data_IF_809181231640
#
_entry.id   IF_809181231640
#
_cell.length_a   1.000
_cell.length_b   1.000
_cell.length_c   1.000
_cell.angle_alpha   90.00
_cell.angle_beta   90.00
_cell.angle_gamma   90.00
#
_symmetry.space_group_name_H-M   'P 1'
#
loop_
_entity.id
_entity.type
_entity.pdbx_description
1 polymer ?
#
# COMPACT_ATOMS: atom_id res chain seq x y z
N UNK A 1 -1.09 3.19 5.64
CA UNK A 1 -2.30 2.63 4.93
C UNK A 1 -1.91 3.02 3.45
N UNK A 2 -1.40 1.76 3.01
CA UNK A 2 -1.42 2.27 1.01
C UNK A 2 -2.27 1.89 0.20
N UNK A 3 -2.51 2.67 -0.51
CA UNK A 3 -3.62 2.86 -1.30
C UNK A 3 -3.39 2.96 -3.01
N UNK A 4 -3.74 1.69 -3.39
CA UNK A 4 -3.35 0.95 -4.84
C UNK A 4 -4.03 2.39 -5.33
N UNK A 5 -4.78 3.04 -5.41
CA UNK A 5 -5.80 4.07 -6.84
C UNK A 5 -5.07 5.51 -6.38
N UNK A 6 -4.23 5.64 -5.45
CA UNK A 6 -3.01 6.58 -5.24
C UNK A 6 -1.23 6.09 -6.25
N UNK A 7 -1.30 5.20 -5.47
CA UNK A 7 -0.42 4.45 -5.90
C UNK A 7 0.71 5.41 -4.76
N UNK A 8 2.25 5.27 -5.07
CA UNK A 8 3.33 5.84 -4.54
C UNK A 8 4.16 6.65 -5.32
N UNK A 9 4.28 7.50 -5.36
CA UNK A 9 5.12 8.63 -6.02
C UNK A 9 6.07 8.50 -5.53
N UNK A 10 6.44 8.32 -4.30
CA UNK A 10 7.82 8.36 -3.82
C UNK A 10 9.06 7.50 -4.37
N UNK A 11 8.09 6.00 -4.55
CA UNK A 11 8.89 5.04 -4.81
C UNK A 11 8.63 4.60 -6.22
N UNK A 12 8.06 5.33 -7.23
CA UNK A 12 7.39 5.44 -8.28
C UNK A 12 6.81 4.97 -9.01
N UNK A 13 5.62 3.94 -8.51
CA UNK A 13 4.48 3.50 -8.04
C UNK A 13 3.25 3.76 -8.46
N UNK A 14 3.06 3.65 -10.04
CA UNK A 14 1.77 4.01 -10.55
C UNK A 14 0.55 3.67 -9.26
N UNK A 15 -0.72 4.73 -9.82
CA UNK A 15 -1.66 4.96 -9.51
C UNK A 15 -2.37 3.47 -9.94
N UNK A 16 -3.16 2.67 -9.34
CA UNK A 16 -3.72 1.52 -9.69
C UNK A 16 -2.71 0.22 -9.57
N UNK A 17 -1.82 -0.12 -8.70
CA UNK A 17 -0.94 -0.98 -8.27
C UNK A 17 -1.30 -1.36 -7.51
N UNK A 18 -1.81 -3.02 -7.19
CA UNK A 18 -1.93 -3.10 -5.84
C UNK A 18 -1.35 -3.79 -5.11
N UNK A 19 -1.24 -3.72 -3.95
CA UNK A 19 -0.31 -4.01 -2.72
C UNK A 19 0.64 -5.10 -2.73
N UNK A 20 -0.42 -6.21 -3.63
CA UNK A 20 0.32 -7.59 -3.41
C UNK A 20 1.49 -7.49 -4.71
N UNK A 21 1.11 -6.44 -5.71
CA UNK A 21 2.51 -6.14 -6.56
C UNK A 21 3.65 -5.44 -6.36
N UNK A 22 3.40 -4.71 -5.23
CA UNK A 22 4.36 -4.03 -4.50
C UNK A 22 5.81 -4.82 -4.58
N UNK A 23 6.78 -4.10 -4.93
CA UNK A 23 8.37 -5.21 -4.74
C UNK A 23 8.48 -5.65 -2.82
N UNK A 24 9.34 -6.68 -2.45
CA UNK A 24 9.26 -6.95 -1.21
C UNK A 24 10.69 -5.97 -0.70
N UNK A 25 11.03 -5.16 -1.18
CA UNK A 25 11.74 -3.53 -0.57
C UNK A 25 10.89 -2.76 -0.25
N UNK A 26 9.42 -2.83 -0.57
CA UNK A 26 9.07 -1.38 -0.37
C UNK A 26 8.22 -1.14 1.14
N UNK A 27 9.00 -0.14 1.39
CA UNK A 27 8.39 0.55 2.88
C UNK A 27 7.47 1.34 2.28
N UNK A 28 6.63 1.60 3.63
CA UNK A 28 5.77 3.07 3.57
C UNK A 28 6.47 4.12 3.34
N UNK A 29 6.19 5.54 2.87
CA UNK A 29 7.24 6.47 2.25
C UNK A 29 6.75 7.62 3.67
N UNK A 30 5.96 7.22 4.16
CA UNK A 30 5.22 8.11 5.69
C UNK A 30 5.71 7.94 6.99
N UNK A 31 5.91 6.55 7.02
CA UNK A 31 6.31 5.78 8.53
C UNK A 31 7.76 5.10 8.72
N UNK A 32 7.81 4.50 7.49
CA UNK A 32 9.05 3.52 6.95
C UNK A 32 8.86 2.07 7.72
N UNK A 33 7.54 1.49 7.61
CA UNK A 33 7.08 0.52 7.66
C UNK A 33 7.00 -0.31 6.91
N UNK A 34 7.30 -1.86 7.32
CA UNK A 34 7.51 -2.55 6.34
C UNK A 34 6.03 -3.15 5.54
N UNK A 35 6.27 -3.36 4.19
CA UNK A 35 4.74 -4.13 3.68
C UNK A 35 4.70 -5.14 4.51
N UNK A 36 5.08 -5.84 5.02
CA UNK A 36 4.22 -7.17 5.84
C UNK A 36 3.55 -6.39 6.86
N UNK A 37 3.54 -5.53 7.25
CA UNK A 37 3.38 -4.77 8.40
C UNK A 37 1.77 -4.14 8.16
N UNK A 38 1.20 -4.35 6.75
CA UNK A 38 0.02 -3.53 6.23
C UNK A 38 -0.71 -4.96 6.00
N UNK A 39 -2.12 -4.90 6.38
CA UNK A 39 -3.00 -5.75 5.75
C UNK A 39 -3.63 -5.37 4.06
N UNK A 40 -3.87 -6.12 3.24
CA UNK A 40 -4.14 -5.50 2.35
C UNK A 40 -6.08 -5.04 2.44
N UNK A 41 -6.19 -3.97 2.17
CA UNK A 41 -7.92 -3.15 2.67
C UNK A 41 -8.88 -3.28 1.50
N UNK A 42 -8.46 -5.14 1.27
CA UNK A 42 -10.01 -5.65 0.65
C UNK A 42 -10.64 -6.51 1.54
N UNK A 43 -10.33 -5.91 2.79
CA UNK A 43 -11.38 -6.37 3.89
C UNK A 43 -12.60 -5.15 3.96
N UNK A 44 -13.40 -4.93 3.63
CA UNK A 44 -14.79 -4.17 3.79
C UNK A 44 -15.56 -4.82 4.87
N UNK A 45 -14.43 -4.02 6.32
CA UNK A 45 -15.42 -4.44 7.68
C UNK A 45 -15.57 -2.91 8.51
N UNK A 46 -16.76 -2.74 8.06
CA UNK A 46 -17.84 -1.60 8.72
C UNK A 46 -17.07 -0.41 9.37
N UNK A 47 -17.99 0.90 8.78
CA UNK A 47 -18.75 1.51 9.93
C UNK A 47 -20.16 1.59 8.88
N UNK A 48 -20.94 1.59 9.64
CA UNK A 48 -22.87 1.86 9.31
C UNK A 48 -23.24 2.93 9.45
#
# INVERSE_FOLDING_TARGET
>A
MYDPAAGDEVWQIAPGTAFADLPESWHCPNCDAERHQFLPLDAEDGDA
#
